data_IF_884921919201
#
_entry.id   IF_884921919201
#
_cell.length_a   1.000
_cell.length_b   1.000
_cell.length_c   1.000
_cell.angle_alpha   90.00
_cell.angle_beta   90.00
_cell.angle_gamma   90.00
#
_symmetry.space_group_name_H-M   'P 1'
#
loop_
_entity.id
_entity.type
_entity.pdbx_description
1 polymer ?
#
# COMPACT_ATOMS: atom_id res chain seq x y z
N UNK A 1 -15.65 15.19 -24.92
CA UNK A 1 -15.08 15.77 -24.49
C UNK A 1 -14.16 16.69 -24.90
N UNK A 2 -13.44 16.24 -26.38
CA UNK A 2 -12.45 17.57 -27.23
C UNK A 2 -11.32 17.99 -26.53
N UNK A 3 -10.69 16.48 -25.36
CA UNK A 3 -9.43 17.40 -24.45
C UNK A 3 -8.23 17.58 -25.65
N UNK A 4 -7.24 18.08 -25.51
CA UNK A 4 -6.02 17.86 -25.89
C UNK A 4 -5.46 16.25 -24.98
N UNK A 5 -4.59 15.24 -25.58
CA UNK A 5 -4.05 14.22 -25.33
C UNK A 5 -3.72 14.67 -24.01
N UNK A 6 -2.87 15.71 -24.00
CA UNK A 6 -1.84 16.21 -22.26
C UNK A 6 -3.13 16.16 -21.00
N UNK A 7 -4.58 17.30 -21.35
CA UNK A 7 -4.94 17.62 -20.66
C UNK A 7 -5.85 16.06 -20.11
N UNK A 8 -6.11 15.20 -20.98
CA UNK A 8 -6.91 13.92 -20.36
C UNK A 8 -6.19 12.79 -19.63
N UNK A 9 -4.51 12.96 -19.85
CA UNK A 9 -3.41 12.35 -19.03
C UNK A 9 -3.35 12.86 -17.78
N UNK A 10 -3.43 14.18 -17.99
CA UNK A 10 -3.44 15.38 -16.77
C UNK A 10 -4.63 14.66 -15.69
N UNK A 11 -6.14 15.21 -16.56
CA UNK A 11 -6.94 14.65 -15.59
C UNK A 11 -7.10 13.30 -15.19
N UNK A 12 -6.45 12.12 -15.64
CA UNK A 12 -6.79 11.04 -15.20
C UNK A 12 -5.60 10.57 -13.82
N UNK A 13 -4.69 11.19 -13.86
CA UNK A 13 -3.67 11.30 -13.03
C UNK A 13 -3.88 12.17 -11.81
N UNK A 14 -4.47 13.25 -12.20
CA UNK A 14 -5.00 13.74 -10.92
C UNK A 14 -5.99 13.43 -9.83
N UNK A 15 -7.29 13.01 -10.72
CA UNK A 15 -8.06 11.50 -10.33
C UNK A 15 -7.57 10.84 -9.85
N UNK A 16 -7.05 9.70 -10.36
CA UNK A 16 -6.43 8.73 -9.66
C UNK A 16 -5.60 9.09 -8.70
N UNK A 17 -4.97 9.90 -8.57
CA UNK A 17 -4.27 10.58 -7.08
C UNK A 17 -5.17 11.28 -5.95
N UNK A 18 -6.34 10.70 -6.24
CA UNK A 18 -7.20 11.63 -5.31
C UNK A 18 -6.97 12.93 -5.31
N UNK A 19 -6.03 13.93 -5.99
CA UNK A 19 -5.89 15.62 -5.72
C UNK A 19 -7.32 16.11 -6.05
N UNK A 20 -7.56 15.76 -6.70
CA UNK A 20 -8.73 16.17 -7.43
C UNK A 20 -8.58 17.72 -7.54
N UNK A 21 -7.99 18.30 -8.50
CA UNK A 21 -8.52 19.79 -8.46
C UNK A 21 -9.51 20.71 -9.30
N UNK A 22 -10.43 19.84 -10.56
CA UNK A 22 -11.71 20.05 -10.41
C UNK A 22 -11.57 21.50 -11.84
N UNK A 23 -10.21 21.40 -12.29
CA UNK A 23 -9.71 22.48 -13.25
C UNK A 23 -10.82 22.02 -14.28
N UNK A 24 -10.22 20.71 -14.45
CA UNK A 24 -10.72 19.55 -16.40
C UNK A 24 -11.22 18.89 -15.14
N UNK A 25 -13.20 18.39 -15.95
CA UNK A 25 -14.01 17.94 -15.64
C UNK A 25 -14.82 17.41 -16.51
N UNK A 26 -15.15 16.14 -16.91
CA UNK A 26 -15.77 15.89 -17.90
C UNK A 26 -17.60 16.41 -17.76
N UNK A 27 -17.58 16.89 -19.40
CA UNK A 27 -19.23 17.67 -19.44
C UNK A 27 -19.72 16.74 -19.93
N UNK A 28 -19.84 16.02 -20.62
CA UNK A 28 -20.55 14.64 -21.49
C UNK A 28 -20.79 14.11 -20.76
N UNK A 29 -21.91 13.45 -20.72
CA UNK A 29 -23.16 12.50 -19.98
C UNK A 29 -22.18 11.10 -19.44
N UNK A 30 -21.52 10.69 -20.92
CA UNK A 30 -20.78 9.46 -21.14
C UNK A 30 -19.02 9.88 -20.34
N UNK A 31 -19.02 11.05 -20.72
CA UNK A 31 -17.50 11.56 -19.50
C UNK A 31 -17.48 11.19 -18.54
N UNK A 32 -18.88 11.26 -18.04
CA UNK A 32 -18.96 11.11 -16.80
C UNK A 32 -19.24 9.46 -16.04
N UNK A 33 -20.26 8.74 -16.55
CA UNK A 33 -20.04 7.73 -16.47
C UNK A 33 -18.56 6.95 -16.99
N UNK A 34 -18.13 6.91 -17.42
CA UNK A 34 -16.62 6.28 -17.58
C UNK A 34 -15.36 7.12 -16.58
N UNK A 35 -15.92 8.02 -15.94
CA UNK A 35 -15.33 8.87 -15.10
C UNK A 35 -15.15 7.96 -13.77
N UNK A 36 -16.78 7.40 -13.86
CA UNK A 36 -17.12 6.98 -12.64
C UNK A 36 -16.45 5.71 -12.11
N UNK A 37 -16.79 4.43 -13.23
CA UNK A 37 -16.24 3.66 -13.29
C UNK A 37 -14.82 3.64 -13.15
N UNK A 38 -13.52 4.30 -13.94
CA UNK A 38 -12.51 4.42 -14.09
C UNK A 38 -11.71 4.26 -12.19
N UNK A 39 -12.59 5.26 -11.83
CA UNK A 39 -12.72 5.83 -10.10
C UNK A 39 -12.57 4.23 -9.32
N UNK A 40 -13.59 3.58 -9.74
CA UNK A 40 -13.87 2.51 -8.92
C UNK A 40 -12.78 1.31 -9.15
N UNK A 41 -12.02 1.49 -10.21
CA UNK A 41 -11.46 0.26 -11.25
C UNK A 41 -9.99 0.74 -10.40
N UNK A 42 -9.94 2.21 -10.69
CA UNK A 42 -8.45 2.69 -9.97
C UNK A 42 -8.13 2.58 -8.68
N UNK A 43 -8.92 3.04 -7.97
CA UNK A 43 -8.91 2.63 -6.15
C UNK A 43 -8.65 1.43 -6.20
N UNK A 44 -9.07 0.48 -6.75
CA UNK A 44 -8.87 -0.82 -6.31
C UNK A 44 -7.12 -1.34 -6.32
N UNK A 45 -6.95 -1.18 -7.89
CA UNK A 45 -5.76 -1.12 -8.32
C UNK A 45 -4.51 -0.43 -7.88
N UNK A 46 -4.77 0.42 -6.57
CA UNK A 46 -3.48 1.69 -6.38
C UNK A 46 -3.79 0.81 -4.49
N UNK A 47 -4.63 0.33 -4.31
CA UNK A 47 -4.50 -0.18 -2.82
C UNK A 47 -3.93 -1.60 -3.25
N UNK A 48 -4.34 -2.30 -4.11
CA UNK A 48 -3.95 -3.66 -4.48
C UNK A 48 -2.25 -3.50 -4.59
N UNK A 49 -1.73 -2.18 -5.11
CA UNK A 49 -0.51 -1.77 -5.71
C UNK A 49 0.54 -1.56 -4.35
N UNK A 50 -0.41 -0.85 -3.86
CA UNK A 50 0.45 -0.75 -1.84
C UNK A 50 0.48 -1.29 -1.41
N UNK A 51 -0.43 -2.29 -1.20
CA UNK A 51 -0.12 -3.68 -0.55
C UNK A 51 0.63 -4.46 -0.69
N UNK A 52 1.15 -5.09 -2.37
CA UNK A 52 2.32 -5.39 -2.63
C UNK A 52 3.86 -4.71 -2.40
N UNK A 53 3.87 -3.69 -2.51
CA UNK A 53 4.72 -3.10 -2.32
C UNK A 53 4.89 -3.09 -0.25
N UNK A 54 4.06 -2.31 0.07
CA UNK A 54 3.69 -2.86 1.83
C UNK A 54 4.75 -4.51 2.16
N UNK A 55 4.08 -5.03 1.80
CA UNK A 55 4.47 -6.71 2.07
C UNK A 55 6.37 -7.06 1.09
N UNK A 56 6.15 -6.14 0.45
CA UNK A 56 8.13 -6.65 -0.22
C UNK A 56 8.77 -5.72 1.11
N UNK A 57 8.50 -4.55 1.13
CA UNK A 57 9.22 -3.79 2.40
C UNK A 57 9.13 -4.64 3.44
N UNK A 58 7.94 -4.87 4.40
CA UNK A 58 7.85 -6.02 5.35
C UNK A 58 8.79 -6.96 5.38
N UNK A 59 8.74 -7.97 4.36
CA UNK A 59 9.66 -8.88 4.20
C UNK A 59 11.10 -8.57 3.92
N UNK A 60 11.42 -7.85 3.49
CA UNK A 60 13.02 -6.86 3.74
C UNK A 60 13.43 -6.93 5.15
N UNK A 61 12.36 -5.61 5.53
CA UNK A 61 12.25 -5.59 6.83
C UNK A 61 12.25 -7.23 8.40
N UNK A 62 11.68 -8.06 7.80
CA UNK A 62 11.88 -9.27 8.47
C UNK A 62 13.14 -9.69 8.38
N UNK A 63 13.59 -9.85 7.19
CA UNK A 63 15.09 -10.37 7.38
C UNK A 63 16.29 -10.08 8.00
N UNK A 64 16.56 -8.45 8.11
CA UNK A 64 17.26 -7.18 8.66
C UNK A 64 16.79 -7.86 10.19
N UNK A 65 15.55 -7.64 10.49
CA UNK A 65 15.17 -7.69 12.20
C UNK A 65 15.04 -9.67 12.59
N UNK A 66 15.28 -10.33 11.70
CA UNK A 66 15.60 -11.86 11.80
C UNK A 66 17.60 -11.95 12.30
N UNK A 67 17.99 -11.42 11.14
CA UNK A 67 19.42 -11.15 11.49
C UNK A 67 20.00 -10.43 12.68
N UNK A 68 19.60 -9.40 12.79
CA UNK A 68 19.16 -8.05 13.87
C UNK A 68 18.42 -9.18 15.53
N UNK A 69 17.43 -9.88 15.92
CA UNK A 69 17.04 -10.10 17.12
C UNK A 69 18.39 -10.68 17.44
N UNK A 70 18.98 -10.99 18.58
CA UNK A 70 19.49 -11.90 19.27
C UNK A 70 19.02 -12.61 19.68
N UNK A 71 19.83 -13.89 19.67
CA UNK A 71 19.50 -15.07 20.35
C UNK A 71 18.80 -14.97 22.06
N UNK A 72 19.31 -14.45 22.48
CA UNK A 72 18.70 -13.67 23.86
C UNK A 72 17.45 -13.75 24.22
N UNK A 73 16.29 -13.67 23.49
CA UNK A 73 15.16 -13.89 23.15
C UNK A 73 14.98 -15.23 23.51
N UNK A 74 15.63 -16.22 22.88
CA UNK A 74 15.10 -18.02 23.03
C UNK A 74 15.99 -17.97 24.48
N UNK A 75 17.39 -17.27 24.22
CA UNK A 75 18.08 -17.80 26.31
C UNK A 75 17.47 -17.29 27.05
N UNK A 76 16.65 -16.39 27.28
CA UNK A 76 15.71 -15.98 28.17
C UNK A 76 14.78 -17.20 28.56
N UNK A 77 14.08 -17.43 27.26
CA UNK A 77 12.84 -19.00 27.71
C UNK A 77 13.81 -19.26 28.27
N UNK A 78 14.86 -20.36 27.86
CA UNK A 78 15.82 -21.00 28.34
C UNK A 78 16.08 -20.94 29.45
N UNK A 79 16.75 -20.11 30.09
CA UNK A 79 16.84 -19.49 31.20
C UNK A 79 16.26 -19.96 32.57
N UNK A 80 14.81 -19.53 31.95
CA UNK A 80 13.76 -19.66 32.89
C UNK A 80 13.41 -20.85 33.23
N UNK A 81 13.16 -21.47 32.29
CA UNK A 81 12.60 -23.33 32.49
C UNK A 81 13.50 -23.99 32.87
N UNK A 82 15.09 -23.91 33.38
CA UNK A 82 16.57 -24.19 33.81
C UNK A 82 15.86 -24.04 35.31
N UNK A 83 16.20 -22.53 35.28
CA UNK A 83 15.51 -22.09 36.69
C UNK A 83 14.84 -22.55 37.64
N UNK A 84 13.43 -23.00 37.31
CA UNK A 84 11.97 -23.84 37.30
C UNK A 84 12.16 -24.75 38.05
N UNK A 85 13.31 -25.67 36.79
CA UNK A 85 13.61 -26.73 37.54
C UNK A 85 14.61 -27.12 38.41
N UNK A 86 15.49 -26.20 39.20
CA UNK A 86 16.20 -26.08 39.86
C UNK A 86 15.77 -25.79 41.37
N UNK A 87 14.40 -25.25 41.13
CA UNK A 87 14.12 -24.85 42.55
C UNK A 87 12.82 -25.34 43.17
N UNK A 88 13.13 -27.22 42.35
CA UNK A 88 11.85 -27.92 43.02
C UNK A 88 13.05 -29.26 43.49
#
# INVERSE_FOLDING_TARGET
EGWKISDAVYFCVITLTTVGYGDITPKTEVGKWFTTGYLLAGVGIVLAFIAVVSNHIIENYRHVTAEYMPSNAKKRGRKSRVLKRRAR
#
